data_IF_555337157971
#
_entry.id   IF_555337157971
#
_cell.length_a   1.000
_cell.length_b   1.000
_cell.length_c   1.000
_cell.angle_alpha   90.00
_cell.angle_beta   90.00
_cell.angle_gamma   90.00
#
_symmetry.space_group_name_H-M   'P 1'
#
loop_
_entity.id
_entity.type
_entity.pdbx_description
1 polymer ?
#
# COMPACT_ATOMS: atom_id res chain seq x y z
N UNK A 1 7.03 34.05 35.16
CA UNK A 1 7.50 33.48 34.49
C UNK A 1 5.99 32.15 33.73
N UNK A 2 5.44 32.56 32.95
CA UNK A 2 3.98 32.01 32.28
C UNK A 2 4.63 30.72 31.91
N UNK A 3 4.06 29.31 32.58
CA UNK A 3 3.97 28.09 32.23
C UNK A 3 2.91 27.75 31.11
N UNK A 4 4.23 27.47 29.87
CA UNK A 4 3.34 27.41 28.36
C UNK A 4 3.08 25.74 28.71
N UNK A 5 1.51 26.01 29.03
CA UNK A 5 0.83 24.37 28.93
C UNK A 5 0.86 23.93 27.48
N UNK A 6 1.54 22.87 27.54
CA UNK A 6 1.21 21.90 26.67
C UNK A 6 -0.08 21.68 26.09
N UNK A 7 -1.07 21.36 24.82
CA UNK A 7 -1.96 20.84 25.07
C UNK A 7 -1.83 19.68 25.15
N UNK A 8 -2.64 19.18 25.77
CA UNK A 8 -3.22 17.51 25.99
C UNK A 8 -3.61 16.85 23.98
N UNK A 9 -3.21 15.90 23.89
CA UNK A 9 -3.70 15.10 22.71
C UNK A 9 -4.72 13.97 22.82
N UNK A 10 -5.82 13.98 22.19
CA UNK A 10 -6.98 12.98 22.15
C UNK A 10 -6.60 12.22 20.75
N UNK A 11 -6.75 10.85 21.04
CA UNK A 11 -6.69 10.28 19.93
C UNK A 11 -8.32 9.80 19.64
N UNK A 12 -8.98 9.99 18.80
CA UNK A 12 -10.48 9.64 18.49
C UNK A 12 -10.47 8.42 17.12
N UNK A 13 -11.04 7.58 16.94
CA UNK A 13 -11.65 6.85 15.59
C UNK A 13 -12.54 7.60 14.59
N UNK A 14 -12.35 8.03 13.20
CA UNK A 14 -12.91 8.28 12.45
C UNK A 14 -13.97 7.18 12.39
N UNK A 15 -15.48 7.69 12.15
CA UNK A 15 -16.92 6.56 11.95
C UNK A 15 -16.15 5.78 10.90
N UNK A 16 -16.04 6.59 10.02
CA UNK A 16 -15.38 5.85 8.94
C UNK A 16 -13.91 4.75 8.83
N UNK A 17 -13.42 4.94 10.09
CA UNK A 17 -12.23 4.18 10.53
C UNK A 17 -12.93 2.72 10.23
N UNK A 18 -11.55 2.10 9.44
CA UNK A 18 -11.46 0.45 9.43
C UNK A 18 -10.29 -0.10 8.93
N UNK A 19 -10.06 -1.17 9.27
CA UNK A 19 -9.02 -2.32 9.46
C UNK A 19 -9.09 -2.58 7.84
N UNK A 20 -7.79 -2.95 6.99
CA UNK A 20 -7.77 -3.38 5.67
C UNK A 20 -6.55 -4.24 5.73
N UNK A 21 -6.82 -5.46 5.20
CA UNK A 21 -5.34 -5.81 4.59
C UNK A 21 -5.26 -5.63 3.20
N UNK A 22 -3.93 -4.91 3.62
CA UNK A 22 -3.97 -4.34 2.08
C UNK A 22 -2.97 -4.94 0.94
N UNK A 23 -3.41 -5.67 -0.08
CA UNK A 23 -2.03 -6.16 -1.70
C UNK A 23 -1.69 -5.51 -1.79
N UNK A 24 -1.62 -3.83 -2.10
CA UNK A 24 -1.23 -3.27 -2.79
C UNK A 24 -0.86 -1.42 -2.84
N UNK A 25 -0.37 -0.52 -3.32
CA UNK A 25 -0.76 0.88 -3.34
C UNK A 25 0.11 1.07 -4.55
N UNK A 26 -1.16 2.05 -5.70
CA UNK A 26 -0.42 3.02 -6.46
C UNK A 26 -0.07 3.70 -6.40
N UNK A 27 0.54 4.57 -7.12
CA UNK A 27 0.71 5.98 -6.51
C UNK A 27 2.16 6.58 -7.06
N UNK A 28 2.31 7.80 -6.75
CA UNK A 28 3.81 8.22 -7.18
C UNK A 28 3.95 9.80 -6.18
N UNK A 29 5.09 10.12 -6.44
CA UNK A 29 5.35 11.60 -5.63
C UNK A 29 5.92 12.58 -7.11
N UNK A 30 5.27 13.84 -7.38
CA UNK A 30 5.28 14.55 -7.72
C UNK A 30 5.72 15.87 -7.02
N UNK A 31 6.09 17.18 -7.75
CA UNK A 31 6.33 18.21 -7.16
C UNK A 31 4.66 19.29 -6.59
N UNK A 32 4.04 18.49 -6.76
CA UNK A 32 2.44 18.76 -6.57
C UNK A 32 2.06 18.31 -5.45
N UNK A 33 2.89 17.14 -4.92
CA UNK A 33 2.11 15.82 -4.13
C UNK A 33 2.40 14.87 -4.42
N UNK A 34 2.12 13.94 -3.33
CA UNK A 34 2.17 12.31 -3.20
C UNK A 34 1.21 11.58 -3.86
N UNK A 35 0.58 11.21 -3.78
CA UNK A 35 -0.63 10.41 -4.32
C UNK A 35 -0.63 8.69 -3.92
N UNK A 36 -1.58 8.25 -2.79
CA UNK A 36 -1.27 6.75 -2.72
C UNK A 36 -2.73 6.27 -2.97
N UNK A 37 -3.02 5.11 -3.49
CA UNK A 37 -4.37 4.92 -3.73
C UNK A 37 -4.02 3.47 -3.28
N UNK A 38 -4.31 2.78 -2.23
CA UNK A 38 -4.66 1.36 -1.00
C UNK A 38 -5.71 0.63 -1.99
N UNK A 39 -5.00 -0.90 -2.29
CA UNK A 39 -6.11 -1.48 -2.84
C UNK A 39 -6.02 -2.90 -2.36
N UNK A 40 -7.17 -3.38 -2.55
CA UNK A 40 -7.45 -5.11 -2.30
C UNK A 40 -7.61 -5.70 -3.45
N UNK A 41 -6.78 -6.60 -3.68
CA UNK A 41 -6.82 -8.08 -4.49
C UNK A 41 -8.14 -9.40 -4.37
N UNK A 42 -9.08 -9.49 -5.06
CA UNK A 42 -10.27 -10.86 -5.41
C UNK A 42 -9.45 -11.67 -6.50
N UNK A 43 -9.25 -12.97 -6.43
CA UNK A 43 -9.02 -14.13 -7.46
C UNK A 43 -10.28 -14.67 -8.06
N UNK A 44 -10.63 -13.71 -8.98
CA UNK A 44 -12.11 -14.61 -9.60
C UNK A 44 -11.70 -15.95 -10.09
N UNK A 45 -12.02 -17.29 -9.60
CA UNK A 45 -12.27 -18.20 -10.43
C UNK A 45 -12.85 -18.34 -11.60
N UNK A 46 -12.43 -19.16 -12.85
CA UNK A 46 -13.42 -20.19 -13.61
C UNK A 46 -13.72 -20.88 -13.50
N UNK A 47 -14.98 -21.73 -12.71
CA UNK A 47 -15.22 -23.21 -12.89
C UNK A 47 -15.64 -23.56 -13.59
N UNK A 48 -14.74 -24.50 -14.49
CA UNK A 48 -15.68 -25.42 -15.69
C UNK A 48 -16.64 -26.27 -15.27
N UNK A 49 -18.06 -26.03 -15.26
CA UNK A 49 -19.10 -27.11 -14.81
C UNK A 49 -19.04 -28.59 -15.48
N UNK A 50 -18.09 -28.53 -16.50
CA UNK A 50 -18.22 -30.04 -17.04
C UNK A 50 -16.92 -30.94 -16.97
N UNK A 51 -16.06 -29.67 -16.00
CA UNK A 51 -14.28 -30.46 -16.33
C UNK A 51 -14.57 -31.64 -15.07
N UNK A 52 -13.65 -31.85 -14.97
CA UNK A 52 -12.95 -32.55 -13.35
C UNK A 52 -13.44 -31.95 -11.88
N UNK A 53 -13.79 -32.24 -11.16
CA UNK A 53 -13.91 -31.15 -9.77
C UNK A 53 -12.48 -31.16 -9.62
N UNK A 54 -12.15 -29.78 -9.16
CA UNK A 54 -10.97 -29.08 -8.64
C UNK A 54 -10.48 -28.65 -10.08
N UNK A 55 -10.80 -28.34 -10.99
CA UNK A 55 -10.20 -27.73 -12.56
C UNK A 55 -10.85 -26.24 -12.21
N UNK A 56 -10.19 -25.48 -11.23
CA UNK A 56 -10.23 -23.65 -11.32
C UNK A 56 -9.21 -23.31 -11.97
N UNK A 57 -9.28 -22.45 -12.53
CA UNK A 57 -8.56 -21.58 -13.72
C UNK A 57 -8.55 -20.32 -13.42
N UNK A 58 -7.53 -19.24 -12.40
CA UNK A 58 -7.36 -18.16 -12.64
C UNK A 58 -8.14 -17.17 -13.85
N UNK A 59 -9.41 -16.63 -13.41
CA UNK A 59 -9.97 -16.03 -14.76
C UNK A 59 -9.30 -14.58 -15.02
N UNK A 60 -9.55 -13.68 -13.02
CA UNK A 60 -9.19 -12.03 -13.33
C UNK A 60 -8.98 -11.88 -11.89
N UNK A 61 -7.88 -11.14 -11.41
CA UNK A 61 -7.24 -10.42 -10.67
C UNK A 61 -8.31 -8.93 -9.90
N UNK A 62 -9.42 -9.05 -9.51
CA UNK A 62 -10.01 -7.42 -9.68
C UNK A 62 -9.45 -6.64 -8.18
N UNK A 63 -8.84 -5.39 -9.29
CA UNK A 63 -8.13 -4.84 -7.67
C UNK A 63 -9.34 -3.84 -7.37
N UNK A 64 -9.47 -3.72 -5.66
CA UNK A 64 -10.54 -2.80 -4.92
C UNK A 64 -9.50 -2.22 -4.54
N UNK A 65 -10.08 -0.50 -5.11
CA UNK A 65 -9.36 0.58 -4.69
C UNK A 65 -10.13 1.10 -3.68
N UNK A 66 -9.31 1.16 -1.93
CA UNK A 66 -10.10 1.39 -0.68
C UNK A 66 -9.91 2.86 -0.74
N UNK A 67 -8.96 3.25 -1.00
CA UNK A 67 -8.78 4.54 -0.05
C UNK A 67 -7.76 5.38 -1.00
N UNK A 68 -7.61 6.48 -0.74
CA UNK A 68 -6.76 7.49 -2.08
C UNK A 68 -6.72 8.09 -0.91
N UNK A 69 -5.10 8.17 -0.83
CA UNK A 69 -4.52 9.63 0.32
C UNK A 69 -3.64 10.55 -0.76
N UNK A 70 -3.69 11.80 -0.22
CA UNK A 70 -3.23 12.97 -0.70
C UNK A 70 -2.36 13.37 0.42
N UNK A 71 -1.47 14.06 -0.33
CA UNK A 71 0.21 14.39 0.68
C UNK A 71 0.97 15.51 0.34
N UNK A 72 1.51 16.55 1.40
CA UNK A 72 2.80 17.06 0.49
C UNK A 72 3.76 16.31 0.40
N UNK A 73 4.88 16.58 -0.06
CA UNK A 73 6.21 16.13 -0.56
C UNK A 73 7.09 15.74 0.92
N UNK A 74 6.86 16.79 2.13
CA UNK A 74 7.45 16.24 3.30
C UNK A 74 6.79 15.56 4.21
N UNK A 75 5.40 15.95 4.16
CA UNK A 75 4.66 14.35 4.80
C UNK A 75 4.99 13.04 3.93
N UNK A 76 5.07 12.95 2.63
CA UNK A 76 5.34 11.75 1.99
C UNK A 76 6.75 11.24 2.68
N UNK A 77 7.61 12.12 2.50
CA UNK A 77 9.00 11.50 3.23
C UNK A 77 8.92 11.30 4.66
N UNK A 78 8.41 11.75 5.76
CA UNK A 78 8.07 11.40 6.93
C UNK A 78 6.93 10.17 7.07
N UNK A 79 6.27 9.87 6.82
CA UNK A 79 5.78 8.65 6.18
C UNK A 79 6.91 7.59 5.70
N UNK A 80 7.24 8.11 4.88
CA UNK A 80 8.34 6.95 4.24
C UNK A 80 9.67 6.66 5.32
N UNK A 81 9.93 7.63 6.19
CA UNK A 81 11.07 7.30 6.65
C UNK A 81 10.82 6.73 8.45
N UNK A 82 9.33 7.09 8.72
CA UNK A 82 9.04 6.28 9.56
C UNK A 82 8.54 4.55 9.29
N UNK A 83 8.19 4.33 8.13
CA UNK A 83 8.13 3.25 7.44
C UNK A 83 9.70 2.30 7.21
N UNK A 84 10.76 3.38 7.27
CA UNK A 84 12.00 2.55 6.85
C UNK A 84 12.48 2.21 7.96
N UNK A 85 12.66 2.60 8.95
CA UNK A 85 12.99 2.69 10.20
C UNK A 85 12.45 1.76 10.95
N UNK A 86 11.18 0.94 10.83
CA UNK A 86 10.67 0.11 11.37
C UNK A 86 10.40 -1.23 10.47
N UNK A 87 10.45 -1.44 9.06
CA UNK A 87 11.12 -1.84 8.44
C UNK A 87 12.91 -2.53 8.94
N UNK A 88 13.72 -1.22 9.26
CA UNK A 88 15.10 -1.72 9.13
C UNK A 88 15.15 -2.84 11.15
N UNK A 89 14.47 -2.84 11.75
CA UNK A 89 14.23 -2.87 12.89
C UNK A 89 14.34 -4.21 12.87
N UNK A 90 12.44 -4.23 12.64
CA UNK A 90 12.32 -5.79 12.15
C UNK A 90 13.46 -6.94 12.06
N UNK A 91 13.78 -6.19 10.25
CA UNK A 91 15.08 -7.54 9.72
C UNK A 91 16.35 -7.80 10.40
N UNK A 92 16.91 -6.49 11.10
CA UNK A 92 18.00 -7.07 12.38
C UNK A 92 17.31 -7.42 13.34
N UNK A 93 16.30 -8.11 13.69
CA UNK A 93 16.07 -8.91 14.75
C UNK A 93 15.36 -10.14 14.12
N UNK A 94 15.20 -10.56 12.84
CA UNK A 94 14.28 -11.65 12.14
C UNK A 94 14.75 -11.75 10.78
N UNK A 95 15.84 -11.05 10.21
CA UNK A 95 16.38 -11.60 8.92
C UNK A 95 15.90 -10.35 8.18
N UNK A 96 16.34 -10.39 6.85
CA UNK A 96 16.09 -9.94 5.45
C UNK A 96 15.05 -10.11 5.11
N UNK A 97 14.10 -9.34 4.36
CA UNK A 97 12.21 -9.86 3.72
C UNK A 97 13.27 -10.03 2.20
N UNK A 98 13.05 -10.96 2.02
CA UNK A 98 13.20 -11.62 0.11
C UNK A 98 12.19 -10.95 -0.54
N UNK A 99 12.55 -10.20 -1.19
CA UNK A 99 11.03 -9.54 -2.59
C UNK A 99 11.82 -10.33 -3.71
N UNK A 100 10.96 -11.47 -4.10
CA UNK A 100 10.83 -11.88 -5.22
C UNK A 100 10.44 -10.66 -6.31
N UNK A 101 11.24 -9.76 -7.21
CA UNK A 101 10.74 -9.14 -7.80
C UNK A 101 10.36 -9.86 -9.12
N UNK A 102 8.42 -9.35 -8.87
CA UNK A 102 7.61 -9.96 -10.19
C UNK A 102 7.75 -9.00 -10.88
N UNK A 103 8.56 -8.64 -12.04
CA UNK A 103 8.64 -7.93 -12.82
C UNK A 103 8.48 -6.52 -13.21
N UNK A 104 9.75 -6.10 -13.66
CA UNK A 104 10.23 -4.85 -14.22
C UNK A 104 9.42 -4.70 -15.57
N UNK A 105 8.35 -3.99 -15.44
CA UNK A 105 7.92 -3.18 -16.78
C UNK A 105 8.81 -1.74 -16.94
N UNK A 106 10.00 -2.25 -17.92
CA UNK A 106 10.49 -1.67 -18.34
C UNK A 106 9.83 -0.55 -19.36
N UNK A 107 10.32 0.59 -19.49
CA UNK A 107 9.40 1.72 -20.04
C UNK A 107 10.34 1.27 -21.90
N UNK A 108 9.03 1.17 -22.51
CA UNK A 108 9.22 0.93 -23.91
C UNK A 108 10.08 2.65 -23.96
N UNK A 109 11.00 2.60 -24.41
CA UNK A 109 11.25 3.81 -25.76
C UNK A 109 10.40 4.28 -26.43
N UNK A 110 9.58 5.69 -25.90
CA UNK A 110 9.15 6.20 -26.48
C UNK A 110 10.28 7.29 -26.83
N UNK A 111 10.95 7.28 -27.86
CA UNK A 111 11.59 8.54 -28.29
C UNK A 111 11.87 8.41 -29.89
N UNK A 112 10.67 9.18 -30.59
CA UNK A 112 10.98 9.65 -32.17
C UNK A 112 10.74 8.75 -33.33
#
# INVERSE_FOLDING_TARGET
>A
MSSKKIPDFSIEKSEEYREIHLDGVFGGLNPNGAKMVIYTEEHVPKINPRGKPGNMELDQIVRELQTELHMSPVQFKSLFNWMKKHLEKYEEKFGEIEIEAKGEERPEKMFG
#
